data_IF_876626247435
#
_entry.id   IF_876626247435
#
_cell.length_a   1.000
_cell.length_b   1.000
_cell.length_c   1.000
_cell.angle_alpha   90.00
_cell.angle_beta   90.00
_cell.angle_gamma   90.00
#
_symmetry.space_group_name_H-M   'P 1'
#
loop_
_entity.id
_entity.type
_entity.pdbx_description
1 polymer ?
#
# COMPACT_ATOMS: atom_id res chain seq x y z
N UNK A 1 -24.41 26.28 9.41
CA UNK A 1 -23.31 26.62 10.22
C UNK A 1 -21.93 26.50 8.88
N UNK A 2 -21.55 27.44 8.87
CA UNK A 2 -19.90 27.22 8.15
C UNK A 2 -19.50 25.80 9.00
N UNK A 3 -18.92 24.92 8.32
CA UNK A 3 -17.63 23.67 8.77
C UNK A 3 -16.77 24.16 9.10
N UNK A 4 -16.66 25.44 9.59
CA UNK A 4 -15.59 26.02 10.20
C UNK A 4 -15.81 26.29 11.44
N UNK A 5 -16.86 26.52 11.98
CA UNK A 5 -17.82 26.42 13.29
C UNK A 5 -17.46 25.55 14.16
N UNK A 6 -17.08 24.31 13.30
CA UNK A 6 -17.16 23.23 13.61
C UNK A 6 -15.84 22.58 14.29
N UNK A 7 -14.83 23.11 14.07
CA UNK A 7 -13.57 22.85 14.47
C UNK A 7 -13.01 24.00 15.72
N UNK A 8 -11.78 23.17 16.19
CA UNK A 8 -11.25 23.97 17.33
C UNK A 8 -10.04 25.00 16.60
N UNK A 9 -9.59 25.96 17.54
CA UNK A 9 -8.84 27.36 16.60
C UNK A 9 -7.46 26.55 15.82
N UNK A 10 -6.60 25.45 16.41
CA UNK A 10 -5.80 24.93 15.30
C UNK A 10 -6.38 24.61 13.95
N UNK A 11 -7.27 23.74 14.14
CA UNK A 11 -7.56 22.12 13.28
C UNK A 11 -8.30 24.06 11.92
N UNK A 12 -8.88 24.98 12.59
CA UNK A 12 -9.22 26.12 11.83
C UNK A 12 -7.87 26.12 11.02
N UNK A 13 -7.00 26.77 11.66
CA UNK A 13 -5.61 27.70 10.84
C UNK A 13 -5.32 26.38 9.62
N UNK A 14 -5.20 25.23 10.42
CA UNK A 14 -4.76 24.39 9.00
C UNK A 14 -5.82 24.00 8.02
N UNK A 15 -6.80 24.60 8.35
CA UNK A 15 -7.94 24.32 7.13
C UNK A 15 -7.63 26.01 5.86
N UNK A 16 -7.57 26.66 6.69
CA UNK A 16 -7.40 28.11 6.02
C UNK A 16 -6.16 28.52 5.23
N UNK A 17 -4.89 27.77 6.29
CA UNK A 17 -3.44 27.82 6.07
C UNK A 17 -3.66 27.17 4.61
N UNK A 18 -4.15 27.51 3.46
CA UNK A 18 -4.13 27.15 1.93
C UNK A 18 -2.44 27.00 1.00
N UNK A 19 -1.82 27.98 1.43
CA UNK A 19 -0.60 28.39 0.09
C UNK A 19 0.51 27.83 1.46
N UNK A 20 1.41 27.61 0.46
CA UNK A 20 2.43 27.00 1.15
C UNK A 20 2.66 25.98 1.49
N UNK A 21 4.22 25.48 2.05
CA UNK A 21 4.22 23.80 2.64
C UNK A 21 3.40 23.90 4.37
N UNK A 22 2.71 22.81 4.41
CA UNK A 22 2.41 22.73 5.75
C UNK A 22 2.58 21.51 6.07
N UNK A 23 3.16 21.55 7.48
CA UNK A 23 2.90 19.93 8.34
C UNK A 23 2.01 20.09 9.58
N UNK A 24 1.34 19.37 9.43
CA UNK A 24 -0.16 19.00 10.58
C UNK A 24 0.47 17.89 10.93
N UNK A 25 1.24 17.87 12.36
CA UNK A 25 1.46 17.21 13.33
C UNK A 25 0.21 16.65 14.16
N UNK A 26 -0.19 16.01 14.02
CA UNK A 26 -1.95 15.12 14.59
C UNK A 26 -1.61 14.33 15.89
N UNK A 27 -1.99 14.04 17.06
CA UNK A 27 -2.21 12.80 18.37
C UNK A 27 -3.35 11.99 17.39
N UNK A 28 -3.13 10.96 18.28
CA UNK A 28 -4.41 10.01 17.55
C UNK A 28 -5.67 10.44 18.23
N UNK A 29 -6.50 10.58 17.55
CA UNK A 29 -7.68 11.04 17.44
C UNK A 29 -8.23 12.18 17.89
N UNK A 30 -7.25 13.19 17.12
CA UNK A 30 -7.38 14.87 16.73
C UNK A 30 -8.15 15.24 15.68
N UNK A 31 -8.76 14.27 14.97
CA UNK A 31 -9.21 14.62 13.99
C UNK A 31 -8.60 14.55 12.13
N UNK A 32 -7.32 14.18 12.21
CA UNK A 32 -6.54 14.48 11.15
C UNK A 32 -7.44 14.53 10.17
N UNK A 33 -7.90 13.59 8.97
CA UNK A 33 -9.11 12.94 8.33
C UNK A 33 -10.14 14.31 7.97
N UNK A 34 -10.80 14.99 9.35
CA UNK A 34 -11.07 15.78 8.65
C UNK A 34 -10.63 16.95 9.01
N UNK A 35 -9.70 17.55 9.40
CA UNK A 35 -8.79 18.78 8.82
C UNK A 35 -8.27 18.99 7.46
N UNK A 36 -8.12 17.62 6.94
CA UNK A 36 -7.89 17.48 4.87
C UNK A 36 -9.10 17.46 4.58
N UNK A 37 -10.04 17.01 4.51
CA UNK A 37 -11.46 16.77 4.14
C UNK A 37 -11.86 18.44 3.89
N UNK A 38 -12.03 19.21 5.10
CA UNK A 38 -12.00 20.61 5.09
C UNK A 38 -11.35 21.34 4.11
N UNK A 39 -10.15 21.04 4.78
CA UNK A 39 -8.98 21.87 3.47
C UNK A 39 -9.27 21.71 2.41
N UNK A 40 -9.73 20.77 1.92
CA UNK A 40 -9.86 20.41 0.40
C UNK A 40 -11.38 21.40 0.13
N UNK A 41 -12.32 20.67 1.00
CA UNK A 41 -13.50 21.90 0.44
C UNK A 41 -13.21 22.94 0.74
N UNK A 42 -12.60 23.42 1.73
CA UNK A 42 -11.94 24.81 1.80
C UNK A 42 -11.35 25.41 0.66
N UNK A 43 -10.86 24.74 0.18
CA UNK A 43 -9.80 25.44 -1.54
C UNK A 43 -10.77 25.40 -2.84
N UNK A 44 -11.90 24.64 -2.67
CA UNK A 44 -12.83 24.25 -3.66
C UNK A 44 -13.83 25.62 -3.57
N UNK A 45 -14.03 25.97 -1.80
CA UNK A 45 -15.38 26.78 -1.84
C UNK A 45 -14.96 28.70 -2.01
N UNK A 46 -12.91 28.41 -2.30
CA UNK A 46 -12.42 29.42 -2.59
C UNK A 46 -12.00 29.87 -3.88
N UNK A 47 -12.81 28.83 -5.03
CA UNK A 47 -12.74 29.00 -6.54
C UNK A 47 -11.60 27.99 -6.90
N UNK A 48 -10.60 27.04 -5.92
CA UNK A 48 -9.79 26.37 -6.64
C UNK A 48 -10.66 24.92 -7.57
N UNK A 49 -10.78 24.92 -8.60
CA UNK A 49 -10.86 23.97 -9.12
C UNK A 49 -10.32 22.42 -9.28
N UNK A 50 -11.22 21.35 -8.12
CA UNK A 50 -11.42 20.28 -7.60
C UNK A 50 -10.07 19.67 -8.84
N UNK A 51 -9.99 19.21 -10.22
CA UNK A 51 -9.29 19.00 -10.80
C UNK A 51 -7.71 19.18 -10.65
N UNK A 52 -7.57 20.27 -10.59
CA UNK A 52 -5.92 20.81 -9.73
C UNK A 52 -5.64 20.42 -8.22
N UNK A 53 -6.12 19.57 -7.58
CA UNK A 53 -6.09 19.04 -6.25
C UNK A 53 -5.72 17.73 -5.79
N UNK A 54 -4.89 17.43 -5.99
CA UNK A 54 -3.97 16.11 -5.27
C UNK A 54 -4.40 15.43 -4.13
N UNK A 55 -5.05 14.20 -3.55
CA UNK A 55 -5.09 13.45 -2.34
C UNK A 55 -4.59 12.43 -2.24
N UNK A 56 -3.75 11.95 -1.49
CA UNK A 56 -2.71 10.71 -1.54
C UNK A 56 -3.13 9.93 0.34
N UNK A 57 -4.08 8.76 0.04
CA UNK A 57 -3.66 7.96 1.26
C UNK A 57 -2.84 6.44 1.41
N UNK A 58 -3.34 6.18 2.41
CA UNK A 58 -2.26 4.52 2.02
C UNK A 58 -3.23 3.37 2.17
N UNK A 59 -5.06 3.23 2.30
CA UNK A 59 -5.78 2.68 2.37
C UNK A 59 -6.89 3.32 1.44
N UNK A 60 -7.49 2.27 0.65
CA UNK A 60 -9.02 2.67 -0.16
C UNK A 60 -10.33 2.79 0.64
N UNK A 61 -10.18 2.33 1.99
CA UNK A 61 -11.20 2.50 2.73
C UNK A 61 -10.83 4.37 2.98
N UNK A 62 -9.63 5.00 4.13
CA UNK A 62 -9.76 6.10 3.91
C UNK A 62 -9.74 6.93 2.57
N UNK A 63 -9.45 6.68 1.58
CA UNK A 63 -9.73 7.17 0.18
C UNK A 63 -11.05 7.41 0.33
N UNK A 64 -11.79 6.41 0.38
CA UNK A 64 -13.82 6.25 0.14
C UNK A 64 -14.58 7.37 1.10
N UNK A 65 -14.00 6.76 2.25
CA UNK A 65 -14.13 7.79 3.18
C UNK A 65 -14.11 9.37 3.24
N UNK A 66 -12.98 9.45 2.72
CA UNK A 66 -12.72 11.16 2.36
C UNK A 66 -13.58 11.58 1.53
N UNK A 67 -13.99 10.66 0.80
CA UNK A 67 -14.33 11.21 -0.86
C UNK A 67 -15.95 11.69 -0.45
N UNK A 68 -16.46 10.75 0.45
CA UNK A 68 -17.91 10.51 0.56
C UNK A 68 -17.67 12.22 1.54
N UNK A 69 -17.19 12.32 2.55
CA UNK A 69 -16.93 13.41 3.55
C UNK A 69 -16.59 14.75 2.77
N UNK A 70 -16.38 14.84 2.07
CA UNK A 70 -15.85 15.98 0.68
C UNK A 70 -17.10 16.23 -0.29
N UNK A 71 -17.91 15.24 -0.38
CA UNK A 71 -18.99 15.28 -1.72
C UNK A 71 -20.36 15.95 -0.47
N UNK A 72 -20.02 15.28 0.94
CA UNK A 72 -21.44 15.79 1.86
C UNK A 72 -21.01 17.51 2.25
N UNK A 73 -19.58 17.68 1.81
CA UNK A 73 -19.36 19.28 2.31
C UNK A 73 -19.38 20.05 1.08
N UNK A 74 -19.15 19.95 -0.07
CA UNK A 74 -18.75 20.31 -1.54
C UNK A 74 -20.00 20.12 -2.64
N UNK A 75 -20.73 19.26 -2.32
CA UNK A 75 -21.63 18.62 -3.54
C UNK A 75 -21.19 18.02 -4.35
N UNK A 76 -21.48 17.76 -5.92
CA UNK A 76 -21.19 16.98 -7.02
C UNK A 76 -19.84 17.52 -7.51
N UNK A 77 -19.15 18.71 -7.18
CA UNK A 77 -18.12 19.49 -7.54
C UNK A 77 -16.62 18.68 -6.74
N UNK A 78 -16.77 17.73 -5.84
CA UNK A 78 -15.68 16.92 -5.04
C UNK A 78 -15.76 15.48 -6.34
N UNK A 79 -16.05 15.19 -6.86
CA UNK A 79 -16.28 13.96 -7.93
C UNK A 79 -15.04 13.97 -8.82
N UNK A 80 -14.55 15.27 -8.88
CA UNK A 80 -13.46 15.30 -10.38
C UNK A 80 -12.06 15.36 -9.59
N UNK A 81 -12.17 15.29 -7.78
CA UNK A 81 -10.76 15.48 -7.15
C UNK A 81 -10.07 14.36 -7.48
N UNK A 82 -8.69 14.68 -8.06
CA UNK A 82 -7.38 13.30 -8.05
C UNK A 82 -6.76 12.81 -6.31
N UNK A 83 -8.36 11.99 -6.44
CA UNK A 83 -7.83 11.39 -4.70
C UNK A 83 -7.81 9.88 -4.75
N UNK A 84 -7.34 9.30 -4.20
CA UNK A 84 -7.05 7.47 -4.05
C UNK A 84 -5.46 7.07 -3.20
N UNK A 85 -5.31 5.87 -3.54
CA UNK A 85 -4.01 5.46 -2.66
C UNK A 85 -2.75 5.93 -3.56
N UNK A 86 -1.64 5.88 -3.11
CA UNK A 86 -0.69 6.25 -4.16
C UNK A 86 -0.43 5.52 -5.07
N UNK A 87 -0.95 3.89 -5.19
CA UNK A 87 -1.07 2.95 -5.96
C UNK A 87 -2.16 3.38 -7.05
N UNK A 88 -3.22 3.71 -6.33
CA UNK A 88 -4.20 4.04 -7.52
C UNK A 88 -3.99 4.91 -8.39
N UNK A 89 -3.75 6.22 -7.73
CA UNK A 89 -3.01 7.84 -8.32
C UNK A 89 -2.01 7.16 -9.15
N UNK A 90 -1.13 6.27 -9.18
CA UNK A 90 0.00 6.39 -9.73
C UNK A 90 0.16 5.39 -10.99
N UNK A 91 -0.91 4.50 -10.75
CA UNK A 91 -1.26 3.17 -11.91
C UNK A 91 -2.12 4.14 -12.67
N UNK A 92 -2.80 4.95 -12.49
CA UNK A 92 -3.97 5.70 -13.21
C UNK A 92 -3.01 6.83 -14.13
N UNK A 93 -2.00 7.26 -13.55
CA UNK A 93 -0.72 8.04 -14.15
C UNK A 93 0.02 6.98 -15.14
N UNK A 94 0.22 5.98 -14.64
CA UNK A 94 1.16 5.20 -15.94
C UNK A 94 0.66 4.52 -17.09
N UNK A 95 -1.04 4.27 -16.55
CA UNK A 95 -1.81 3.61 -17.96
C UNK A 95 -1.97 5.14 -18.85
N UNK A 96 -2.15 6.46 -18.13
CA UNK A 96 -2.18 7.61 -19.55
C UNK A 96 -0.73 7.88 -20.27
N UNK A 97 0.53 7.32 -19.45
CA UNK A 97 1.65 7.56 -20.12
C UNK A 97 2.56 6.67 -20.68
N UNK A 98 2.01 5.31 -20.07
CA UNK A 98 3.08 3.99 -20.44
C UNK A 98 3.54 3.81 -21.74
N UNK A 99 2.87 4.41 -22.23
CA UNK A 99 4.30 4.42 -23.82
C UNK A 99 5.65 5.19 -23.68
N UNK A 100 5.70 6.10 -22.86
CA UNK A 100 7.17 6.84 -22.56
C UNK A 100 8.05 6.10 -21.87
N UNK A 101 7.71 5.05 -21.06
CA UNK A 101 8.40 4.15 -20.36
C UNK A 101 7.71 2.62 -20.76
N UNK A 102 7.98 2.28 -22.00
CA UNK A 102 8.11 1.07 -23.10
C UNK A 102 6.67 -0.27 -22.88
N UNK A 103 5.72 0.72 -21.95
CA UNK A 103 4.79 -0.68 -21.57
C UNK A 103 3.80 -0.36 -21.81
N UNK A 104 2.94 -1.40 -22.11
CA UNK A 104 1.52 -1.10 -22.64
C UNK A 104 0.25 -0.76 -22.04
N UNK A 105 -0.86 0.07 -22.39
CA UNK A 105 -1.50 1.17 -21.16
C UNK A 105 -2.17 0.03 -20.59
N UNK A 106 -2.73 -1.26 -20.78
CA UNK A 106 -3.69 -2.40 -20.59
C UNK A 106 -2.95 -3.27 -19.57
N UNK A 107 -0.99 -3.15 -19.05
CA UNK A 107 -0.36 -3.94 -18.37
C UNK A 107 -1.55 -4.17 -17.42
N UNK A 108 -0.50 -5.69 -16.58
CA UNK A 108 -1.10 -6.47 -15.70
C UNK A 108 -0.55 -6.11 -14.31
N UNK A 109 -1.12 -5.93 -13.87
CA UNK A 109 -1.08 -5.34 -12.15
C UNK A 109 -0.69 -6.71 -11.20
N UNK A 110 0.39 -7.39 -10.96
CA UNK A 110 0.85 -8.37 -10.32
C UNK A 110 0.70 -8.30 -9.05
N UNK A 111 -0.09 -9.46 -8.41
CA UNK A 111 -0.10 -9.11 -6.51
C UNK A 111 0.56 -10.09 -6.19
N UNK A 112 1.35 -10.34 -4.63
CA UNK A 112 2.28 -10.77 -4.46
C UNK A 112 2.27 -12.38 -4.23
N UNK A 113 1.17 -12.75 -4.72
CA UNK A 113 1.26 -14.23 -5.13
C UNK A 113 1.81 -14.81 -6.61
N UNK A 114 0.86 -13.59 -7.64
CA UNK A 114 1.61 -13.95 -8.74
C UNK A 114 3.23 -13.44 -8.87
N UNK A 115 3.68 -12.78 -7.98
CA UNK A 115 5.28 -11.87 -8.25
C UNK A 115 6.28 -13.15 -7.71
N UNK A 116 5.52 -14.09 -6.51
CA UNK A 116 6.42 -15.23 -6.13
C UNK A 116 6.20 -15.87 -7.00
N UNK A 117 4.75 -16.78 -7.82
CA UNK A 117 4.87 -17.59 -8.50
C UNK A 117 5.71 -17.28 -9.92
N UNK A 118 6.01 -16.25 -10.30
CA UNK A 118 7.42 -16.14 -11.61
C UNK A 118 8.39 -16.40 -11.05
N UNK A 119 8.82 -16.06 -9.43
CA UNK A 119 10.15 -15.78 -8.96
C UNK A 119 10.58 -17.58 -8.99
N UNK A 120 9.65 -18.30 -8.29
CA UNK A 120 10.08 -19.87 -8.05
C UNK A 120 10.14 -19.98 -9.28
N UNK A 121 9.46 -20.04 -10.61
CA UNK A 121 10.00 -20.45 -11.67
C UNK A 121 11.23 -20.18 -12.07
N UNK A 122 12.07 -18.64 -11.77
CA UNK A 122 13.01 -18.20 -11.98
C UNK A 122 14.12 -18.70 -11.22
N UNK A 123 13.56 -18.90 -9.87
CA UNK A 123 14.87 -19.61 -8.99
C UNK A 123 15.05 -21.17 -9.58
N UNK A 124 13.61 -21.99 -10.19
CA UNK A 124 14.08 -23.39 -10.70
C UNK A 124 14.83 -23.06 -11.70
N UNK A 125 14.79 -22.59 -12.63
CA UNK A 125 15.01 -22.33 -14.30
C UNK A 125 16.53 -21.98 -14.30
N UNK A 126 17.03 -20.97 -13.03
CA UNK A 126 18.41 -20.77 -12.98
C UNK A 126 19.28 -22.04 -11.79
N UNK A 127 18.61 -23.23 -11.58
CA UNK A 127 19.14 -24.18 -11.06
C UNK A 127 19.32 -23.96 -9.52
N UNK A 128 19.02 -22.63 -8.96
CA UNK A 128 19.15 -21.92 -7.89
C UNK A 128 18.33 -23.38 -6.48
N UNK A 129 19.16 -23.79 -5.31
CA UNK A 129 18.44 -24.26 -3.92
C UNK A 129 17.24 -23.33 -3.63
N UNK A 130 16.12 -23.87 -3.67
CA UNK A 130 14.56 -23.11 -3.58
C UNK A 130 14.90 -23.05 -2.03
N UNK A 131 15.28 -23.81 -0.96
CA UNK A 131 15.36 -23.51 0.67
C UNK A 131 16.70 -22.52 0.96
N UNK A 132 17.35 -22.10 0.04
CA UNK A 132 18.25 -21.13 0.29
C UNK A 132 17.81 -19.80 -0.54
N UNK A 133 17.19 -19.80 -2.02
CA UNK A 133 16.54 -18.48 -2.26
C UNK A 133 14.95 -18.78 -2.18
N UNK A 134 14.50 -18.83 -1.43
CA UNK A 134 12.89 -18.77 -1.37
C UNK A 134 12.49 -18.10 -1.56
N UNK A 135 11.24 -17.88 -2.93
CA UNK A 135 10.39 -16.78 -3.39
C UNK A 135 10.74 -15.69 -2.85
N UNK A 136 9.99 -16.09 -1.44
CA UNK A 136 9.25 -15.02 -0.42
C UNK A 136 10.28 -13.95 0.17
N UNK A 137 11.53 -14.37 0.43
CA UNK A 137 12.77 -14.21 0.71
C UNK A 137 13.39 -12.84 -0.39
N UNK A 138 13.57 -13.41 -1.85
CA UNK A 138 14.26 -12.87 -3.00
C UNK A 138 12.98 -11.65 -3.12
N UNK A 139 11.42 -11.94 -3.15
CA UNK A 139 10.25 -10.86 -3.81
C UNK A 139 11.05 -9.91 -2.25
N UNK A 140 11.15 -10.30 -0.82
CA UNK A 140 11.23 -8.94 0.11
C UNK A 140 12.70 -8.07 -0.10
N UNK A 141 13.57 -8.71 -0.81
CA UNK A 141 14.75 -7.97 -0.91
C UNK A 141 14.42 -7.08 -2.40
N UNK A 142 13.70 -7.61 -3.20
CA UNK A 142 13.47 -7.28 -4.58
C UNK A 142 12.60 -5.77 -4.35
N UNK A 143 11.73 -5.95 -3.50
CA UNK A 143 10.48 -4.98 -3.01
C UNK A 143 11.79 -3.74 -2.50
N UNK A 144 11.99 -4.32 -1.19
CA UNK A 144 13.45 -3.25 -0.28
C UNK A 144 13.98 -2.35 -1.34
N UNK A 145 14.47 -3.16 -2.53
CA UNK A 145 15.43 -2.25 -3.60
C UNK A 145 14.12 -1.05 -4.26
N UNK A 146 13.21 -1.83 -4.64
CA UNK A 146 12.51 -0.91 -5.54
C UNK A 146 11.70 0.51 -4.94
N UNK A 147 11.60 -0.08 -3.77
CA UNK A 147 11.11 1.05 -2.93
C UNK A 147 11.75 1.87 -2.22
N UNK A 148 13.51 1.76 -2.79
CA UNK A 148 14.43 2.80 -2.21
C UNK A 148 15.18 3.13 -3.35
N UNK A 149 14.15 3.07 -4.67
CA UNK A 149 14.27 3.40 -5.73
C UNK A 149 16.02 3.21 -7.08
N UNK A 150 16.32 1.83 -6.20
CA UNK A 150 17.20 1.14 -6.75
C UNK A 150 17.08 0.11 -8.04
N UNK A 151 17.15 0.48 -8.89
CA UNK A 151 17.25 -0.37 -10.29
C UNK A 151 17.91 -1.44 -10.07
N UNK A 152 17.64 -2.76 -11.04
CA UNK A 152 18.58 -4.05 -10.98
C UNK A 152 19.85 -4.22 -11.46
N UNK A 153 20.04 -3.02 -12.66
CA UNK A 153 21.56 -2.22 -12.72
C UNK A 153 22.27 -2.17 -11.28
N UNK A 154 22.00 -1.14 -10.60
CA UNK A 154 22.73 -0.19 -10.00
C UNK A 154 22.47 -1.35 -8.61
N UNK A 155 22.21 -2.16 -8.14
CA UNK A 155 21.80 -3.07 -7.29
C UNK A 155 23.13 -4.08 -7.64
N UNK A 156 23.14 -4.45 -8.74
CA UNK A 156 24.64 -5.55 -8.78
C UNK A 156 25.78 -4.51 -8.95
N UNK A 157 25.73 -3.40 -9.00
CA UNK A 157 27.12 -2.42 -9.04
C UNK A 157 27.09 -2.31 -7.69
N UNK A 158 26.42 -2.38 -6.55
CA UNK A 158 26.23 -1.68 -4.94
C UNK A 158 27.35 -2.68 -4.35
N UNK A 159 28.62 -2.46 -3.75
CA UNK A 159 28.83 -3.55 -2.88
C UNK A 159 28.43 -4.00 -1.76
N UNK A 160 27.61 -3.17 -1.37
CA UNK A 160 27.24 -3.54 0.03
C UNK A 160 26.12 -4.12 -0.22
N UNK A 161 25.39 -4.16 -1.28
CA UNK A 161 24.15 -5.62 -2.07
C UNK A 161 24.68 -6.71 -1.70
N UNK A 162 26.17 -6.72 -2.81
CA UNK A 162 26.74 -7.85 -3.11
C UNK A 162 27.43 -8.39 -1.95
N UNK A 163 27.41 -7.92 -0.77
CA UNK A 163 28.60 -8.30 -0.24
C UNK A 163 27.79 -9.10 0.97
N UNK A 164 26.54 -8.57 1.78
CA UNK A 164 25.19 -8.76 2.12
C UNK A 164 24.63 -9.82 1.47
N UNK A 165 24.32 -9.97 0.55
CA UNK A 165 23.93 -11.26 -0.31
C UNK A 165 25.22 -12.39 -0.42
N UNK A 166 25.97 -12.10 -0.35
CA UNK A 166 27.14 -12.99 -0.14
C UNK A 166 26.85 -13.71 1.41
N UNK A 167 27.75 -12.75 2.41
CA UNK A 167 27.50 -13.45 3.46
C UNK A 167 25.86 -14.09 3.69
N UNK A 168 24.72 -14.20 3.49
CA UNK A 168 23.54 -15.05 3.27
C UNK A 168 23.48 -15.71 2.54
N UNK A 169 24.85 -16.07 1.57
CA UNK A 169 24.86 -17.58 0.86
C UNK A 169 23.92 -17.46 -0.30
N UNK A 170 23.31 -15.84 -0.84
CA UNK A 170 23.21 -15.38 -1.87
C UNK A 170 23.27 -14.88 -2.63
N UNK A 171 24.42 -14.89 -3.37
CA UNK A 171 25.26 -14.28 -4.04
C UNK A 171 24.61 -13.93 -6.12
N UNK A 172 23.56 -14.65 -6.01
CA UNK A 172 22.66 -14.22 -7.27
C UNK A 172 21.57 -13.53 -7.07
N UNK A 173 21.52 -12.41 -5.65
CA UNK A 173 20.26 -12.00 -5.95
C UNK A 173 20.09 -10.69 -6.56
N UNK A 174 21.26 -10.16 -7.24
CA UNK A 174 20.86 -9.07 -8.26
C UNK A 174 21.22 -9.88 -9.64
N UNK A 175 21.30 -11.01 -10.46
CA UNK A 175 20.65 -11.67 -10.78
C UNK A 175 19.06 -11.90 -11.46
N UNK A 176 18.77 -12.20 -10.27
CA UNK A 176 17.30 -12.83 -9.99
C UNK A 176 16.34 -11.67 -10.22
N UNK A 177 16.96 -10.28 -9.83
CA UNK A 177 16.53 -9.38 -10.20
C UNK A 177 16.11 -8.58 -11.48
N UNK A 178 17.55 -8.74 -11.98
CA UNK A 178 17.26 -8.51 -13.33
C UNK A 178 16.57 -9.20 -14.42
N UNK A 179 16.73 -10.49 -14.09
CA UNK A 179 15.77 -11.73 -14.79
C UNK A 179 14.51 -11.61 -14.86
N UNK A 180 13.77 -11.35 -13.23
CA UNK A 180 12.21 -11.20 -13.04
C UNK A 180 11.73 -9.50 -13.32
N UNK A 181 12.93 -8.48 -13.53
CA UNK A 181 12.21 -7.27 -14.28
C UNK A 181 11.94 -7.43 -15.68
N UNK A 182 12.56 -8.15 -16.59
CA UNK A 182 13.20 -8.31 -17.56
C UNK A 182 11.66 -8.95 -18.07
N UNK A 183 11.25 -10.21 -17.01
CA UNK A 183 9.86 -10.99 -17.04
C UNK A 183 8.36 -10.18 -16.93
N UNK A 184 8.84 -9.61 -16.62
CA UNK A 184 7.49 -8.71 -15.41
C UNK A 184 7.67 -7.60 -16.98
N UNK A 185 8.47 -7.08 -17.83
CA UNK A 185 8.34 -6.06 -18.56
C UNK A 185 8.02 -6.52 -19.76
N UNK A 186 8.78 -7.86 -20.39
CA UNK A 186 7.78 -8.88 -21.87
C UNK A 186 6.60 -9.30 -21.31
N UNK A 187 6.40 -9.53 -20.14
CA UNK A 187 4.93 -9.60 -20.21
C UNK A 187 3.87 -9.22 -19.71
N UNK A 188 4.08 -7.25 -20.67
CA UNK A 188 3.08 -6.90 -20.34
C UNK A 188 3.14 -6.21 -18.63
N UNK A 189 3.47 -6.31 -17.67
CA UNK A 189 3.26 -6.49 -16.33
C UNK A 189 3.89 -5.56 -15.21
N UNK A 190 2.90 -5.30 -14.28
CA UNK A 190 3.70 -4.39 -13.30
C UNK A 190 3.61 -5.26 -12.10
N UNK A 191 4.70 -5.07 -10.89
CA UNK A 191 4.09 -5.69 -9.61
C UNK A 191 3.80 -4.14 -8.61
N UNK A 192 3.24 -4.37 -7.65
CA UNK A 192 3.26 -3.03 -6.38
C UNK A 192 4.07 -1.91 -6.82
N UNK A 193 5.28 -2.60 -6.38
CA UNK A 193 6.39 -1.65 -6.37
C UNK A 193 6.93 -1.20 -7.22
N UNK A 194 6.98 -1.64 -9.06
CA UNK A 194 6.81 -0.92 -9.70
C UNK A 194 6.09 0.00 -10.54
N UNK A 195 5.03 0.48 -9.68
CA UNK A 195 3.77 1.45 -9.98
C UNK A 195 4.27 2.55 -9.08
N UNK A 196 5.39 2.28 -8.11
CA UNK A 196 6.27 3.80 -7.20
C UNK A 196 7.62 3.84 -8.24
N UNK A 197 7.82 2.79 -8.68
CA UNK A 197 9.60 2.81 -9.35
C UNK A 197 9.50 3.51 -10.39
N UNK A 198 8.16 3.14 -11.13
CA UNK A 198 8.06 2.80 -12.83
C UNK A 198 7.93 5.04 -12.78
N UNK A 199 6.85 5.09 -11.66
CA UNK A 199 6.63 6.53 -12.18
C UNK A 199 7.56 8.05 -11.37
N UNK A 200 8.21 7.11 -10.66
CA UNK A 200 9.55 8.17 -10.29
C UNK A 200 10.03 8.25 -11.22
N UNK A 201 10.66 7.13 -12.21
CA UNK A 201 11.26 6.54 -13.29
C UNK A 201 10.75 8.02 -14.59
N UNK A 202 9.37 8.03 -14.68
CA UNK A 202 8.63 9.03 -15.56
C UNK A 202 8.97 10.29 -15.55
N UNK A 203 8.45 10.61 -14.14
CA UNK A 203 8.83 11.52 -13.94
C UNK A 203 10.34 12.59 -13.99
N UNK A 204 11.58 11.11 -14.11
CA UNK A 204 12.67 11.53 -13.70
C UNK A 204 13.54 11.88 -15.16
N UNK A 205 12.86 11.19 -16.44
CA UNK A 205 13.24 10.83 -17.98
C UNK A 205 12.37 11.36 -18.50
N UNK A 206 11.36 11.79 -17.96
CA UNK A 206 10.48 12.75 -19.24
C UNK A 206 9.51 14.31 -18.73
N UNK A 207 10.86 14.86 -18.48
CA UNK A 207 10.29 16.10 -18.02
C UNK A 207 8.98 17.01 -18.39
N UNK A 208 8.73 16.93 -19.25
CA UNK A 208 7.15 16.94 -20.08
C UNK A 208 6.49 16.78 -19.75
N UNK A 209 6.43 15.15 -19.32
CA UNK A 209 5.19 14.57 -18.34
C UNK A 209 4.66 15.08 -16.98
N UNK A 210 6.03 15.54 -16.18
CA UNK A 210 6.06 15.50 -14.71
C UNK A 210 5.60 17.96 -15.07
N UNK A 211 6.23 18.40 -16.09
CA UNK A 211 5.35 19.28 -15.66
C UNK A 211 4.05 19.30 -16.34
N UNK A 212 3.61 18.67 -17.15
CA UNK A 212 2.12 18.14 -17.13
C UNK A 212 1.30 18.02 -15.82
N UNK A 213 2.03 17.34 -15.10
CA UNK A 213 1.13 16.93 -13.59
C UNK A 213 1.48 18.15 -12.80
N UNK A 214 2.38 18.97 -13.15
CA UNK A 214 2.47 20.06 -11.87
C UNK A 214 1.94 20.94 -12.10
N UNK A 215 1.23 21.76 -13.66
CA UNK A 215 0.57 22.67 -14.06
C UNK A 215 -0.75 22.28 -13.62
N UNK A 216 -1.51 20.51 -13.73
CA UNK A 216 -1.77 20.09 -12.81
C UNK A 216 -2.27 20.57 -11.23
N UNK A 217 -1.82 19.34 -11.15
CA UNK A 217 -1.69 19.61 -9.22
C UNK A 217 -1.39 20.57 -8.65
N UNK A 218 -1.93 22.08 -8.08
CA UNK A 218 -1.69 22.97 -7.62
C UNK A 218 -1.30 22.78 -6.14
N UNK A 219 -2.34 22.02 -6.06
CA UNK A 219 -2.26 21.42 -4.13
C UNK A 219 -2.16 19.77 -3.93
N UNK A 220 -1.32 20.19 -3.16
CA UNK A 220 -0.70 18.15 -2.70
C UNK A 220 -1.77 18.20 -1.58
N UNK A 221 -2.10 17.30 -1.17
CA UNK A 221 -2.60 16.49 0.18
C UNK A 221 -2.13 15.27 0.17
N UNK A 222 -0.86 15.04 1.62
CA UNK A 222 -0.90 13.84 1.69
C UNK A 222 -0.91 13.25 3.57
N UNK A 223 -2.30 12.64 3.08
CA UNK A 223 -2.32 11.38 4.86
C UNK A 223 -1.91 10.52 5.15
N UNK A 224 -1.15 10.23 6.58
CA UNK A 224 -0.31 9.09 6.75
C UNK A 224 1.01 9.64 6.62
N UNK A 225 1.16 10.68 6.12
CA UNK A 225 3.04 10.85 5.74
C UNK A 225 4.14 10.04 6.73
N UNK A 226 4.01 9.62 7.62
CA UNK A 226 5.21 8.94 8.69
C UNK A 226 5.42 7.53 8.00
N UNK A 227 4.31 7.14 7.05
CA UNK A 227 4.23 5.65 6.78
C UNK A 227 4.88 5.47 5.43
N UNK A 228 5.14 6.63 4.86
CA UNK A 228 5.26 7.06 3.06
C UNK A 228 7.05 6.35 2.98
N UNK A 229 7.27 6.18 1.72
CA UNK A 229 8.58 5.16 1.70
C UNK A 229 9.22 6.40 0.47
N UNK A 230 10.79 5.83 0.57
CA UNK A 230 11.61 7.03 -0.14
C UNK A 230 10.88 7.10 -1.33
N UNK A 231 10.36 6.49 -2.56
CA UNK A 231 9.88 6.29 -3.79
C UNK A 231 8.21 7.30 -3.48
N UNK A 232 7.57 6.92 -2.61
CA UNK A 232 6.56 7.19 -2.08
C UNK A 232 7.07 9.21 -2.15
N UNK A 233 7.59 9.73 -1.35
CA UNK A 233 8.07 10.84 -0.80
C UNK A 233 9.17 11.24 -2.01
N UNK A 234 9.75 10.84 -2.56
CA UNK A 234 10.43 11.38 -3.91
C UNK A 234 9.23 11.65 -4.89
N UNK A 235 8.40 11.72 -5.25
CA UNK A 235 7.64 11.60 -6.41
C UNK A 235 6.65 12.98 -5.46
N UNK A 236 6.16 12.73 -4.45
CA UNK A 236 5.59 14.09 -4.10
C UNK A 236 6.40 15.12 -4.04
N UNK A 237 7.49 15.06 -3.58
CA UNK A 237 8.48 16.20 -3.71
C UNK A 237 8.49 16.90 -5.28
N UNK A 238 8.46 15.58 -6.04
CA UNK A 238 8.38 16.11 -7.56
C UNK A 238 7.33 17.11 -8.03
N UNK A 239 6.11 16.51 -7.79
CA UNK A 239 5.03 17.42 -8.01
C UNK A 239 4.74 18.30 -7.15
N UNK A 240 5.29 18.53 -6.00
CA UNK A 240 5.07 19.54 -5.29
C UNK A 240 6.21 20.52 -5.59
N UNK A 241 7.08 20.46 -6.07
CA UNK A 241 7.89 21.28 -7.06
C UNK A 241 7.74 22.72 -7.18
N UNK A 242 7.13 22.69 -7.91
CA UNK A 242 6.40 23.80 -8.83
C UNK A 242 5.65 25.01 -7.76
N UNK A 243 4.12 24.61 -7.07
CA UNK A 243 3.46 25.32 -6.78
C UNK A 243 3.72 25.40 -5.19
N UNK A 244 4.79 24.50 -4.36
CA UNK A 244 4.64 24.21 -3.45
C UNK A 244 4.16 24.07 -1.87
N UNK A 245 2.83 24.40 -3.03
CA UNK A 245 1.33 23.99 -1.52
C UNK A 245 1.19 22.70 -1.85
N UNK A 246 1.94 21.92 -0.54
CA UNK A 246 1.87 20.94 -0.04
C UNK A 246 1.46 20.57 1.37
N UNK A 247 0.72 19.67 1.75
CA UNK A 247 -0.16 19.67 2.92
C UNK A 247 0.05 18.18 3.46
N UNK A 248 1.13 18.07 4.48
CA UNK A 248 1.36 16.81 4.99
C UNK A 248 0.89 16.44 6.43
N UNK A 249 0.11 15.56 6.98
CA UNK A 249 -0.62 15.05 7.73
C UNK A 249 0.29 13.71 8.18
N UNK A 250 0.49 13.63 9.44
CA UNK A 250 0.97 12.47 10.05
C UNK A 250 1.66 12.30 11.61
N UNK A 251 1.76 11.43 12.26
CA UNK A 251 1.89 11.21 13.82
C UNK A 251 2.94 10.43 13.36
N UNK A 252 3.94 10.48 14.14
CA UNK A 252 5.63 9.74 13.95
C UNK A 252 5.28 8.70 15.34
N UNK A 253 4.24 8.88 15.85
CA UNK A 253 3.65 7.96 17.15
C UNK A 253 3.07 6.50 16.23
N UNK A 254 2.16 6.81 15.21
CA UNK A 254 1.61 5.73 14.64
C UNK A 254 2.47 5.43 13.20
N UNK A 255 3.97 5.46 13.28
CA UNK A 255 4.75 4.80 11.81
C UNK A 255 4.79 3.23 12.21
N UNK A 256 3.59 2.51 11.66
CA UNK A 256 4.16 0.94 11.92
C UNK A 256 4.54 0.44 11.05
N UNK A 257 4.71 1.14 9.40
CA UNK A 257 5.10 0.25 8.54
C UNK A 257 6.53 0.15 8.08
N UNK A 258 7.89 0.64 8.62
CA UNK A 258 8.67 0.29 9.01
C UNK A 258 9.06 -1.12 7.87
N UNK A 259 8.71 -2.24 8.33
CA UNK A 259 8.66 -3.59 7.78
C UNK A 259 8.87 -3.21 6.26
N UNK A 260 7.53 -2.79 6.03
CA UNK A 260 7.98 -2.17 4.24
C UNK A 260 8.80 -1.39 3.56
N UNK A 261 9.06 -0.40 4.37
CA UNK A 261 10.11 0.55 3.71
C UNK A 261 9.98 1.91 3.97
N UNK A 262 8.72 2.17 5.08
CA UNK A 262 8.36 3.34 5.63
C UNK A 262 9.48 3.84 5.84
N UNK A 263 9.90 4.96 5.98
CA UNK A 263 11.05 5.45 6.62
C UNK A 263 10.32 7.18 7.29
N UNK A 264 10.33 6.81 8.50
CA UNK A 264 10.29 7.95 9.62
C UNK A 264 10.69 9.29 9.66
N UNK A 265 11.85 9.00 8.63
CA UNK A 265 13.11 10.39 8.13
C UNK A 265 12.56 11.17 7.32
N UNK A 266 11.43 10.88 6.75
CA UNK A 266 10.78 11.57 5.54
C UNK A 266 9.69 12.61 6.30
N UNK A 267 9.29 12.01 7.66
CA UNK A 267 8.40 13.17 8.31
C UNK A 267 9.65 14.05 9.11
N UNK A 268 10.33 13.65 9.67
CA UNK A 268 11.20 14.51 10.18
C UNK A 268 11.88 15.54 9.68
N UNK A 269 12.56 15.00 8.63
CA UNK A 269 13.27 16.04 7.81
C UNK A 269 12.25 16.72 7.18
N UNK A 270 11.24 16.99 6.73
CA UNK A 270 10.59 17.75 6.01
C UNK A 270 10.47 19.16 6.29
N UNK A 271 10.93 19.71 7.51
CA UNK A 271 11.34 20.87 7.52
C UNK A 271 12.86 21.82 7.15
N UNK A 272 13.89 20.73 6.41
CA UNK A 272 14.49 20.81 5.73
C UNK A 272 14.62 21.06 4.59
N UNK A 273 13.55 20.51 3.61
CA UNK A 273 13.14 20.49 2.70
C UNK A 273 12.33 21.92 2.14
N UNK A 274 11.47 22.48 3.04
CA UNK A 274 10.88 23.57 3.23
C UNK A 274 10.89 24.21 4.20
N UNK A 275 12.48 25.02 3.83
CA UNK A 275 12.71 26.33 5.05
C UNK A 275 11.03 27.34 5.56
N UNK A 276 10.54 26.92 4.40
CA UNK A 276 9.01 27.98 4.79
C UNK A 276 7.53 27.60 5.49
N UNK A 277 8.10 26.21 5.78
CA UNK A 277 7.38 24.95 6.29
C UNK A 277 6.47 25.84 7.68
N UNK A 278 5.17 25.71 7.50
CA UNK A 278 4.20 25.90 8.70
C UNK A 278 3.61 24.72 9.51
N UNK A 279 4.12 24.54 10.70
CA UNK A 279 4.09 23.44 11.52
C UNK A 279 3.13 23.52 12.04
N UNK A 280 1.66 22.50 12.48
CA UNK A 280 0.39 23.15 13.20
C UNK A 280 0.07 21.81 13.89
N UNK A 281 0.02 21.89 15.50
CA UNK A 281 0.03 20.63 16.10
C UNK A 281 -1.50 20.69 16.28
N UNK A 282 -1.80 18.98 16.22
CA UNK A 282 -3.09 18.78 16.30
C UNK A 282 -3.24 17.81 17.77
N UNK A 283 -3.03 18.37 19.24
CA UNK A 283 -3.21 17.81 20.28
C UNK A 283 -4.30 17.37 21.03
N UNK A 284 -5.22 18.35 20.80
CA UNK A 284 -6.41 17.76 21.47
C UNK A 284 -7.86 16.54 20.78
N UNK A 285 -7.63 15.32 21.66
CA UNK A 285 -8.05 14.03 21.53
C UNK A 285 -9.95 14.07 21.98
N UNK A 286 -10.46 13.63 20.32
CA UNK A 286 -11.62 13.64 20.23
C UNK A 286 -12.12 12.37 20.97
N UNK A 287 -11.57 11.26 21.01
CA UNK A 287 -11.69 10.26 20.80
C UNK A 287 -12.17 8.89 22.17
N UNK A 288 -11.03 9.36 22.96
CA UNK A 288 -11.22 8.81 23.99
C UNK A 288 -11.02 9.36 25.27
N UNK A 289 -10.88 8.84 26.83
CA UNK A 289 -11.39 9.34 27.53
C UNK A 289 -9.91 9.98 27.98
N UNK A 290 -9.82 10.40 29.12
CA UNK A 290 -8.54 11.02 30.07
C UNK A 290 -7.56 10.26 30.28
N UNK A 291 -7.98 8.56 30.75
CA UNK A 291 -7.40 8.01 31.49
C UNK A 291 -6.60 6.76 30.42
N UNK A 292 -7.28 6.97 29.42
CA UNK A 292 -6.81 6.21 28.25
C UNK A 292 -5.37 7.26 27.06
N UNK A 293 -5.52 8.25 27.56
CA UNK A 293 -4.88 9.07 26.56
C UNK A 293 -3.60 9.25 27.45
N UNK A 294 -3.69 9.68 29.43
CA UNK A 294 -2.77 9.70 29.31
C UNK A 294 -1.56 8.66 29.94
N UNK A 295 -2.10 7.29 30.16
CA UNK A 295 -1.44 6.20 29.45
C UNK A 295 -0.95 5.80 28.02
N UNK A 296 -1.26 6.46 27.58
CA UNK A 296 -0.80 6.45 25.87
C UNK A 296 0.29 7.43 25.87
N UNK A 297 0.09 8.36 26.46
CA UNK A 297 1.12 9.49 26.47
C UNK A 297 2.39 8.98 27.71
N UNK A 298 2.09 8.36 28.67
CA UNK A 298 3.21 7.71 29.74
C UNK A 298 3.98 6.98 28.45
N UNK A 299 2.92 6.15 27.86
CA UNK A 299 4.12 4.64 27.25
C UNK A 299 5.04 5.15 25.78
N UNK A 300 4.21 6.10 25.14
CA UNK A 300 5.48 6.71 24.17
C UNK A 300 6.08 7.74 24.47
N UNK A 301 6.29 8.86 25.75
CA UNK A 301 7.69 9.89 26.13
C UNK A 301 8.80 8.60 26.47
N UNK A 302 8.88 7.44 26.21
CA UNK A 302 9.79 6.31 26.48
C UNK A 302 10.80 6.34 24.98
N UNK A 303 10.04 7.33 23.65
CA UNK A 303 10.52 7.07 22.80
C UNK A 303 11.70 8.29 22.68
N UNK A 304 12.92 7.34 22.15
CA UNK A 304 13.98 8.65 21.72
C UNK A 304 13.75 9.87 20.87
N UNK A 305 13.26 9.27 19.57
CA UNK A 305 13.12 10.23 18.17
C UNK A 305 11.91 10.46 17.95
N UNK A 306 11.31 11.14 18.30
CA UNK A 306 9.83 12.12 18.32
C UNK A 306 9.55 13.38 18.23
N UNK A 307 8.69 13.61 17.02
CA UNK A 307 7.64 14.89 16.96
C UNK A 307 7.16 15.40 18.54
N UNK A 308 7.48 16.09 19.15
CA UNK A 308 7.08 17.17 20.09
C UNK A 308 5.81 17.26 20.32
N UNK A 309 4.39 16.40 21.19
CA UNK A 309 3.39 17.17 21.00
C UNK A 309 2.62 16.56 22.14
N UNK A 310 1.64 17.36 22.73
CA UNK A 310 1.05 16.90 24.18
C UNK A 310 -0.22 16.43 24.13
N UNK A 311 -0.40 15.50 23.71
CA UNK A 311 -2.24 14.82 23.59
C UNK A 311 -2.90 15.05 24.76
N UNK A 312 -3.96 16.04 24.44
CA UNK A 312 -4.71 16.01 25.84
C UNK A 312 -6.12 16.05 25.30
N UNK A 313 -7.50 15.79 26.13
CA UNK A 313 -8.82 15.52 25.98
C UNK A 313 -9.61 16.23 26.90
N UNK A 314 -10.84 16.56 26.41
CA UNK A 314 -11.52 17.50 27.04
C UNK A 314 -13.16 16.18 27.60
N UNK A 315 -12.65 15.10 27.01
CA UNK A 315 -13.71 14.12 27.43
C UNK A 315 -13.66 14.03 29.15
N UNK A 316 -14.83 12.87 29.80
CA UNK A 316 -14.77 12.70 30.75
C UNK A 316 -13.13 11.62 31.27
N UNK A 317 -12.94 11.84 32.34
CA UNK A 317 -11.84 10.53 32.93
C UNK A 317 -11.99 8.87 32.36
N UNK A 318 -13.08 8.68 32.42
CA UNK A 318 -13.13 7.08 32.00
C UNK A 318 -13.14 5.83 33.07
N UNK A 319 -13.42 5.27 32.91
CA UNK A 319 -13.01 3.55 33.95
C UNK A 319 -11.32 3.72 33.88
N UNK A 320 -10.86 3.27 34.67
CA UNK A 320 -9.09 2.65 34.64
C UNK A 320 -9.20 1.34 33.85
N UNK A 321 -7.84 1.66 33.20
CA UNK A 321 -7.77 0.26 32.14
C UNK A 321 -7.39 -0.73 33.28
N UNK A 322 -8.29 -1.96 32.76
CA UNK A 322 -7.98 -3.27 33.04
C UNK A 322 -6.59 -4.24 32.80
N UNK A 323 -5.83 -4.54 33.84
CA UNK A 323 -4.89 -5.71 33.05
C UNK A 323 -5.12 -7.25 33.82
N UNK A 324 -5.03 -7.70 33.13
CA UNK A 324 -5.22 -9.25 33.47
C UNK A 324 -4.08 -10.36 32.58
N UNK A 325 -3.98 -11.23 33.64
CA UNK A 325 -2.98 -12.24 33.62
C UNK A 325 -3.78 -13.43 33.64
N UNK A 326 -3.50 -14.20 32.41
CA UNK A 326 -4.40 -15.36 32.44
C UNK A 326 -2.85 -16.40 32.00
N UNK A 327 -3.56 -17.78 32.49
CA UNK A 327 -2.64 -18.87 32.66
C UNK A 327 -2.14 -19.53 31.76
N UNK A 328 -3.31 -19.36 30.15
CA UNK A 328 -3.02 -19.77 28.80
C UNK A 328 -3.56 -18.96 28.39
N UNK A 329 -3.41 -19.32 26.84
CA UNK A 329 -3.90 -18.27 25.50
C UNK A 329 -5.39 -18.52 25.35
N UNK A 330 -6.20 -20.30 25.85
CA UNK A 330 -7.31 -20.76 25.59
C UNK A 330 -8.19 -19.79 26.88
N UNK A 331 -7.60 -19.82 27.80
CA UNK A 331 -7.87 -19.01 29.68
C UNK A 331 -8.61 -17.32 28.68
N UNK A 332 -7.44 -16.71 28.43
CA UNK A 332 -7.66 -15.30 28.09
C UNK A 332 -8.47 -15.31 26.89
N UNK A 333 -8.80 -16.13 26.01
CA UNK A 333 -9.60 -16.02 25.26
C UNK A 333 -11.04 -16.09 25.83
N UNK A 334 -11.20 -17.19 26.93
CA UNK A 334 -12.71 -17.62 27.47
C UNK A 334 -13.01 -16.41 27.81
N UNK A 335 -11.94 -15.72 28.89
CA UNK A 335 -12.19 -14.11 29.47
C UNK A 335 -12.48 -12.95 29.15
N UNK A 336 -11.76 -12.94 27.98
CA UNK A 336 -12.19 -11.74 26.83
C UNK A 336 -13.87 -12.19 26.07
N UNK A 337 -14.04 -13.42 26.32
CA UNK A 337 -15.32 -13.46 25.72
C UNK A 337 -16.67 -13.80 26.97
N UNK A 338 -15.97 -13.98 27.95
CA UNK A 338 -17.26 -13.68 28.87
C UNK A 338 -17.41 -12.62 29.04
N UNK A 339 -16.19 -11.51 29.54
CA UNK A 339 -16.05 -10.73 29.47
C UNK A 339 -16.81 -9.53 28.32
N UNK A 340 -16.70 -9.70 27.08
CA UNK A 340 -17.73 -8.91 26.19
C UNK A 340 -19.10 -9.40 25.93
N UNK A 341 -19.42 -10.84 26.80
CA UNK A 341 -20.78 -10.80 26.83
C UNK A 341 -21.37 -10.52 27.89
N UNK A 342 -20.72 -10.25 29.26
CA UNK A 342 -21.23 -9.70 30.36
C UNK A 342 -21.39 -8.52 30.32
N UNK A 343 -20.58 -7.19 29.26
CA UNK A 343 -20.45 -5.89 29.14
C UNK A 343 -21.58 -6.12 28.22
N UNK A 344 -21.56 -6.45 27.47
CA UNK A 344 -23.02 -6.48 26.27
C UNK A 344 -24.21 -6.72 26.65
N UNK A 345 -24.41 -7.59 27.56
CA UNK A 345 -25.87 -7.68 28.48
C UNK A 345 -26.08 -6.16 29.03
N UNK A 346 -24.99 -6.35 29.87
CA UNK A 346 -25.60 -5.20 31.15
C UNK A 346 -25.66 -3.51 30.98
N UNK A 347 -24.43 -3.56 29.34
CA UNK A 347 -24.99 -1.93 29.50
C UNK A 347 -25.65 -1.75 27.90
N UNK A 348 -26.13 -3.13 27.49
CA UNK A 348 -26.97 -3.36 26.17
C UNK A 348 -26.32 -2.89 24.60
N UNK A 349 -24.40 -2.69 24.79
CA UNK A 349 -24.07 -2.79 23.91
C UNK A 349 -24.28 -3.78 22.23
N UNK A 350 -24.00 -3.50 21.11
CA UNK A 350 -23.75 -4.31 20.23
C UNK A 350 -22.26 -4.77 19.77
N UNK A 351 -22.43 -6.16 19.15
CA UNK A 351 -20.81 -6.84 19.16
C UNK A 351 -20.04 -5.51 18.15
N UNK A 352 -20.83 -4.75 17.37
CA UNK A 352 -19.83 -3.77 16.88
C UNK A 352 -18.90 -2.83 18.02
N UNK A 353 -19.69 -2.80 19.04
CA UNK A 353 -18.93 -2.03 20.13
C UNK A 353 -17.65 -2.26 20.63
N UNK A 354 -17.27 -3.25 20.50
CA UNK A 354 -15.78 -4.01 21.03
C UNK A 354 -14.95 -4.51 19.74
N UNK A 355 -13.71 -4.34 20.22
CA UNK A 355 -12.57 -4.84 19.10
C UNK A 355 -11.63 -5.98 19.96
N UNK A 356 -11.22 -6.93 19.22
CA UNK A 356 -9.89 -7.50 19.81
C UNK A 356 -9.11 -7.40 18.91
N UNK A 357 -7.59 -6.44 19.61
CA UNK A 357 -6.55 -6.09 18.72
C UNK A 357 -5.38 -7.28 19.38
N UNK A 358 -4.73 -8.34 18.39
CA UNK A 358 -3.48 -8.58 18.84
C UNK A 358 -2.72 -8.71 17.79
N UNK A 359 -1.34 -8.96 18.32
CA UNK A 359 0.14 -9.02 17.50
C UNK A 359 0.17 -9.59 16.28
N UNK A 360 0.12 -10.88 16.60
CA UNK A 360 -0.26 -11.71 15.19
C UNK A 360 -2.01 -12.90 14.83
N UNK A 361 -1.63 -12.74 13.85
CA UNK A 361 -3.01 -13.10 13.24
C UNK A 361 -3.19 -14.98 13.35
N UNK A 362 -1.88 -15.54 14.31
CA UNK A 362 -1.45 -16.46 14.99
C UNK A 362 -2.60 -17.06 16.45
N UNK A 363 -2.82 -15.51 16.36
CA UNK A 363 -3.02 -15.27 18.18
C UNK A 363 -4.49 -15.30 18.05
N UNK A 364 -5.55 -14.89 16.72
CA UNK A 364 -6.63 -15.07 16.87
C UNK A 364 -7.76 -16.45 17.06
N UNK A 365 -7.32 -17.39 16.64
CA UNK A 365 -7.48 -18.30 17.08
C UNK A 365 -8.38 -18.77 18.40
N UNK A 366 -7.51 -18.38 19.63
CA UNK A 366 -7.96 -18.68 20.67
C UNK A 366 -9.39 -17.48 21.42
N UNK A 367 -9.49 -16.51 20.86
CA UNK A 367 -10.20 -15.86 20.43
C UNK A 367 -11.61 -16.30 19.77
N UNK A 368 -11.29 -16.64 18.47
CA UNK A 368 -12.71 -17.07 17.66
C UNK A 368 -13.12 -18.38 18.18
N UNK A 369 -12.42 -19.46 19.23
CA UNK A 369 -13.39 -20.57 19.55
C UNK A 369 -13.80 -20.27 20.53
N UNK A 370 -13.60 -19.21 21.28
CA UNK A 370 -13.73 -19.04 22.67
C UNK A 370 -15.09 -18.01 22.49
N UNK A 371 -15.35 -17.37 21.64
CA UNK A 371 -16.56 -16.33 20.82
C UNK A 371 -17.56 -17.10 20.07
N UNK A 372 -17.12 -18.36 19.62
CA UNK A 372 -17.99 -19.21 18.64
C UNK A 372 -18.71 -20.21 20.26
N UNK A 373 -18.22 -20.66 21.06
CA UNK A 373 -18.36 -21.17 22.04
C UNK A 373 -19.84 -20.61 22.82
N UNK A 374 -19.62 -19.04 23.13
CA UNK A 374 -20.90 -18.17 23.56
C UNK A 374 -21.67 -18.05 22.33
N UNK A 375 -22.07 -18.30 21.34
CA UNK A 375 -22.38 -17.84 20.43
C UNK A 375 -22.30 -16.17 19.85
N UNK A 376 -21.09 -15.66 20.07
CA UNK A 376 -20.68 -14.34 19.94
C UNK A 376 -20.37 -14.34 18.42
N UNK A 377 -21.09 -13.04 17.23
CA UNK A 377 -20.89 -13.32 15.97
C UNK A 377 -19.76 -12.44 16.45
N UNK A 378 -18.62 -12.90 15.51
CA UNK A 378 -17.45 -11.54 15.21
C UNK A 378 -16.46 -11.71 13.42
N UNK A 379 -15.92 -10.98 13.43
CA UNK A 379 -15.58 -11.10 12.05
C UNK A 379 -14.13 -10.33 12.20
N UNK A 380 -13.04 -11.51 11.23
CA UNK A 380 -12.00 -10.91 11.36
C UNK A 380 -11.18 -10.34 10.54
N UNK A 381 -10.58 -9.54 10.47
CA UNK A 381 -9.77 -8.41 9.60
C UNK A 381 -8.84 -8.81 9.01
N UNK A 382 -8.39 -9.27 7.95
CA UNK A 382 -7.45 -9.43 7.50
C UNK A 382 -6.78 -10.85 7.52
N UNK A 383 -8.27 -11.73 7.64
CA UNK A 383 -8.17 -12.90 7.28
C UNK A 383 -7.61 -13.20 5.60
N UNK A 384 -8.16 -14.69 5.11
CA UNK A 384 -8.31 -14.59 3.59
C UNK A 384 -8.58 -13.82 2.81
N UNK A 385 -8.07 -13.00 1.89
CA UNK A 385 -9.06 -12.14 1.01
C UNK A 385 -9.65 -12.94 -0.14
N UNK A 386 -10.61 -12.01 -0.10
CA UNK A 386 -11.59 -12.44 -1.28
C UNK A 386 -10.73 -13.05 -2.69
N UNK A 387 -10.19 -12.15 -3.34
CA UNK A 387 -9.35 -12.49 -4.28
C UNK A 387 -8.41 -13.48 -4.36
N UNK A 388 -7.76 -13.43 -2.90
CA UNK A 388 -6.64 -15.31 -2.98
C UNK A 388 -7.61 -16.22 -2.84
N UNK A 389 -8.69 -16.01 -3.05
CA UNK A 389 -9.70 -17.57 -3.37
C UNK A 389 -8.95 -18.29 -4.69
N UNK A 390 -8.99 -19.76 -4.55
CA UNK A 390 -8.88 -20.36 -6.09
C UNK A 390 -9.64 -19.76 -6.87
N UNK A 391 -10.84 -19.80 -6.21
CA UNK A 391 -12.14 -20.02 -7.91
C UNK A 391 -11.89 -18.57 -8.29
N UNK A 392 -11.89 -17.43 -7.19
CA UNK A 392 -11.80 -15.99 -8.10
C UNK A 392 -10.37 -15.65 -8.55
N UNK A 393 -9.10 -16.14 -8.81
CA UNK A 393 -8.02 -15.75 -9.31
C UNK A 393 -8.17 -16.83 -10.42
N UNK A 394 -9.07 -17.66 -10.07
CA UNK A 394 -8.56 -18.87 -11.78
C UNK A 394 -9.74 -17.87 -12.78
N UNK A 395 -10.73 -17.04 -12.14
CA UNK A 395 -11.57 -16.40 -13.22
C UNK A 395 -10.85 -15.24 -13.47
N UNK A 396 -10.31 -14.76 -12.68
CA UNK A 396 -9.75 -13.46 -13.08
C UNK A 396 -8.51 -13.84 -14.16
N UNK A 397 -7.60 -14.91 -13.98
CA UNK A 397 -6.80 -14.84 -14.82
C UNK A 397 -7.26 -15.57 -16.27
N UNK A 398 -8.29 -15.69 -16.25
CA UNK A 398 -9.18 -15.87 -17.60
C UNK A 398 -9.48 -14.39 -18.43
N UNK A 399 -9.56 -13.27 -17.43
CA UNK A 399 -10.13 -12.22 -17.44
C UNK A 399 -8.85 -11.34 -18.18
N UNK A 400 -7.83 -11.48 -17.30
CA UNK A 400 -6.97 -11.00 -17.24
C UNK A 400 -5.84 -11.41 -18.72
N UNK A 401 -5.96 -12.46 -19.01
CA UNK A 401 -5.43 -13.07 -20.02
C UNK A 401 -5.84 -12.79 -21.40
N UNK A 402 -7.28 -12.28 -21.69
CA UNK A 402 -8.36 -12.31 -22.38
C UNK A 402 -8.01 -10.66 -22.95
N UNK A 403 -7.12 -10.13 -21.96
CA UNK A 403 -7.31 -8.50 -21.95
C UNK A 403 -5.66 -7.96 -22.25
N UNK A 404 -4.65 -9.06 -21.87
CA UNK A 404 -3.10 -8.69 -22.14
C UNK A 404 -2.69 -10.38 -22.50
N UNK A 405 -2.85 -10.82 -23.72
CA UNK A 405 -2.39 -12.28 -23.85
C UNK A 405 -1.01 -12.44 -23.75
N UNK A 406 -0.17 -11.63 -23.61
CA UNK A 406 1.06 -11.65 -23.06
C UNK A 406 1.26 -12.13 -21.40
N UNK A 407 0.52 -12.16 -20.35
CA UNK A 407 0.49 -12.12 -18.95
C UNK A 407 0.79 -13.77 -18.97
N UNK A 408 2.44 -14.15 -18.67
CA UNK A 408 2.49 -15.69 -18.61
C UNK A 408 2.21 -16.32 -17.13
N UNK A 409 1.75 -15.55 -16.07
CA UNK A 409 1.12 -16.15 -14.94
C UNK A 409 -0.14 -16.69 -15.14
N UNK A 410 -0.83 -15.34 -15.80
CA UNK A 410 -2.41 -16.24 -15.76
C UNK A 410 -2.43 -17.12 -17.12
N UNK A 411 -1.65 -17.40 -18.06
CA UNK A 411 -1.84 -18.27 -19.01
C UNK A 411 -1.11 -20.00 -18.46
N UNK A 412 -0.41 -19.69 -17.49
CA UNK A 412 -0.08 -20.61 -16.65
C UNK A 412 -1.03 -21.80 -16.10
N UNK A 413 -2.17 -20.76 -15.53
CA UNK A 413 -3.04 -20.96 -14.20
C UNK A 413 -4.46 -21.02 -15.15
N UNK A 414 -4.26 -21.06 -16.34
CA UNK A 414 -6.08 -21.46 -16.61
C UNK A 414 -5.58 -22.36 -18.06
N UNK A 415 -4.26 -22.55 -18.56
CA UNK A 415 -4.32 -23.47 -19.51
C UNK A 415 -4.88 -25.20 -19.59
N UNK A 416 -4.82 -25.23 -18.40
CA UNK A 416 -5.14 -26.60 -17.66
C UNK A 416 -6.69 -26.95 -16.89
N UNK A 417 -6.95 -25.37 -16.62
CA UNK A 417 -7.88 -25.18 -15.96
C UNK A 417 -9.26 -24.60 -16.15
N UNK A 418 -10.13 -25.78 -16.92
CA UNK A 418 -10.81 -27.23 -16.37
C UNK A 418 -9.77 -27.51 -17.01
N UNK A 419 -9.52 -29.02 -16.67
CA UNK A 419 -8.97 -29.85 -17.28
C UNK A 419 -8.84 -29.90 -18.58
N UNK A 420 -7.80 -30.14 -19.65
CA UNK A 420 -7.96 -30.31 -20.95
C UNK A 420 -7.13 -30.99 -21.52
N UNK A 421 -6.20 -31.84 -20.47
CA UNK A 421 -5.32 -32.78 -21.21
C UNK A 421 -3.89 -32.56 -21.69
N UNK A 422 -3.54 -31.40 -21.23
CA UNK A 422 -2.19 -30.52 -21.51
C UNK A 422 -1.90 -30.60 -20.13
N UNK A 423 -0.48 -32.01 -20.18
CA UNK A 423 1.00 -32.37 -19.57
C UNK A 423 1.21 -31.23 -19.12
N UNK A 424 2.17 -31.36 -17.78
CA UNK A 424 3.12 -30.33 -17.45
C UNK A 424 4.34 -30.56 -18.29
N UNK A 425 4.83 -31.60 -19.25
CA UNK A 425 5.76 -31.43 -19.94
C UNK A 425 5.57 -30.91 -21.15
N UNK A 426 4.26 -30.71 -21.77
CA UNK A 426 4.07 -30.22 -22.84
C UNK A 426 4.22 -28.47 -22.19
N UNK A 427 3.36 -28.36 -21.04
CA UNK A 427 3.84 -26.82 -21.10
C UNK A 427 5.00 -26.06 -20.89
N UNK A 428 5.61 -27.10 -19.83
CA UNK A 428 7.27 -26.68 -20.05
C UNK A 428 7.97 -26.59 -21.19
N UNK A 429 7.14 -27.28 -22.12
CA UNK A 429 8.46 -27.15 -23.76
C UNK A 429 7.65 -26.35 -24.50
N UNK A 430 6.45 -25.57 -24.18
CA UNK A 430 5.52 -24.56 -24.72
C UNK A 430 6.62 -22.72 -24.19
N UNK A 431 7.31 -22.82 -23.08
CA UNK A 431 7.88 -21.62 -22.20
C UNK A 431 9.48 -22.08 -23.00
N UNK A 432 10.00 -23.16 -22.81
CA UNK A 432 11.57 -23.63 -23.77
C UNK A 432 11.68 -22.47 -24.71
N UNK A 433 10.74 -22.76 -25.90
CA UNK A 433 10.36 -22.83 -26.96
C UNK A 433 10.24 -21.30 -27.06
N UNK A 434 9.21 -20.66 -26.07
CA UNK A 434 9.26 -19.29 -26.43
C UNK A 434 10.58 -18.60 -25.44
N UNK A 435 11.12 -18.77 -24.96
CA UNK A 435 12.20 -17.86 -24.35
C UNK A 435 13.50 -18.06 -25.30
N UNK A 436 13.12 -19.47 -26.29
CA UNK A 436 14.50 -19.53 -27.67
C UNK A 436 14.45 -18.76 -28.25
N UNK A 437 13.51 -18.55 -28.57
CA UNK A 437 13.02 -17.26 -29.56
C UNK A 437 12.76 -16.32 -29.24
N UNK A 438 12.59 -15.74 -27.92
CA UNK A 438 13.01 -14.59 -27.61
C UNK A 438 10.95 -13.64 -27.81
N UNK A 439 10.27 -14.77 -27.99
CA UNK A 439 8.87 -14.46 -28.39
C UNK A 439 7.78 -14.39 -27.20
N UNK A 440 6.70 -14.27 -26.76
CA UNK A 440 5.68 -14.85 -26.27
C UNK A 440 4.94 -16.09 -25.88
N UNK A 441 4.62 -17.14 -25.20
CA UNK A 441 3.62 -17.74 -25.10
C UNK A 441 2.68 -17.95 -26.05
N UNK A 442 1.72 -16.76 -25.91
CA UNK A 442 0.74 -16.74 -26.98
C UNK A 442 1.25 -16.30 -28.51
N UNK A 443 2.51 -15.82 -28.85
CA UNK A 443 3.22 -15.83 -30.10
C UNK A 443 3.55 -17.08 -30.57
N UNK A 444 4.46 -17.99 -29.66
CA UNK A 444 4.04 -19.08 -30.04
C UNK A 444 3.18 -20.19 -30.40
N UNK A 445 2.01 -20.14 -29.56
CA UNK A 445 0.70 -20.81 -29.72
C UNK A 445 0.11 -20.54 -30.68
N UNK A 446 -0.35 -18.67 -31.09
CA UNK A 446 -0.55 -18.52 -32.42
C UNK A 446 -0.32 -18.87 -33.74
N UNK A 447 1.58 -19.04 -33.60
CA UNK A 447 1.94 -19.96 -34.52
C UNK A 447 2.56 -21.15 -34.19
N UNK A 448 1.74 -21.79 -33.95
CA UNK A 448 2.14 -23.28 -33.73
C UNK A 448 2.95 -24.62 -34.73
N UNK A 449 1.99 -24.02 -35.95
CA UNK A 449 2.17 -25.18 -37.22
C UNK A 449 3.51 -24.40 -37.83
N UNK A 450 4.17 -23.03 -37.98
CA UNK A 450 5.69 -22.90 -38.23
C UNK A 450 6.25 -23.01 -37.17
N UNK A 451 6.07 -22.96 -35.54
CA UNK A 451 7.25 -23.42 -35.11
C UNK A 451 7.59 -24.87 -34.65
N UNK A 452 6.29 -25.73 -34.55
CA UNK A 452 6.69 -27.08 -34.47
C UNK A 452 6.74 -27.97 -35.85
N UNK A 453 7.46 -27.24 -36.51
CA UNK A 453 8.42 -28.52 -37.90
C UNK A 453 9.26 -29.21 -37.26
N UNK A 454 9.24 -29.84 -36.29
CA UNK A 454 10.21 -30.80 -35.69
C UNK A 454 9.78 -31.48 -34.72
N UNK A 455 10.00 -33.07 -34.58
CA UNK A 455 9.56 -34.09 -33.69
C UNK A 455 8.47 -34.24 -32.86
N UNK A 456 7.59 -32.87 -33.15
CA UNK A 456 6.49 -33.25 -32.03
C UNK A 456 4.83 -32.87 -32.71
N UNK A 457 4.83 -33.98 -33.28
CA UNK A 457 3.21 -33.72 -33.70
C UNK A 457 2.72 -34.92 -33.94
N UNK A 458 1.34 -35.63 -33.15
CA UNK A 458 0.21 -34.07 -32.82
C UNK A 458 -0.58 -34.65 -31.64
N UNK A 459 -0.55 -32.98 -31.35
CA UNK A 459 -2.04 -33.31 -30.18
C UNK A 459 -3.61 -33.55 -30.62
#
# INVERSE_FOLDING_TARGET
MSYLDSLNEVQRQAVEQTEGPVMIIAGAGSGKTRVLTYRIAHLIHQGVDAFNILSLTFTNKAAKEMQHRIQEVVGGEGRNLWMGTFHSVFSKILRIESSKIGYPSNFTIYDTEDSRAMLRTIIKEQNLDDKLYKANTVHNRISAAKNRLITAKAYITNPQFTEDDRAAMRPEMGKLYTIYQERLFKAGAMDFDDLLFYTFILFNEHPDVLNKYQNKFKYIMVDEFQDTNIAQYSITKKLAAMNRNICVVGDDAQSIYAFRGADIQNILNFEKDYPELKVLKLEQNYRSTQNIVEAANNVILKNKAQLKKDVWTANESGEKIHLYRAASDNEEGRIVAQSIFETKMNLQLRNSDFAILYRTNSQSRSFEEALRKLNINYKVVGGMSFYQRKEVKDVLAYLRFVMNPQDEQSFRRIINFPKRGIGDTTIAKLFVIADEQGATVWDVLSNIRSVMTGRLAPL
#
